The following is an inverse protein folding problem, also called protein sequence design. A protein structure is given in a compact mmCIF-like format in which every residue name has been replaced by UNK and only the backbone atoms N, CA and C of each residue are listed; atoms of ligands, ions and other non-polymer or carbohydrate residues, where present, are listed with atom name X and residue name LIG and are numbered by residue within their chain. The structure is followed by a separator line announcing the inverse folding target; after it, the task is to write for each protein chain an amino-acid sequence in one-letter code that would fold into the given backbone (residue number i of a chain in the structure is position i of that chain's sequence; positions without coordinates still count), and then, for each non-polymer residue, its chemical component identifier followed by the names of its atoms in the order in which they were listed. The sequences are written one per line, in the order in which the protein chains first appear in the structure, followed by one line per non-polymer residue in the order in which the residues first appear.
data_IF_524335240401
#
_entry.id   IF_524335240401
#
_cell.length_a   1.000
_cell.length_b   1.000
_cell.length_c   1.000
_cell.angle_alpha   90.00
_cell.angle_beta   90.00
_cell.angle_gamma   90.00
#
_symmetry.space_group_name_H-M   'P 1'
#
loop_
_entity.id
_entity.type
_entity.pdbx_description
1 polymer ?
#
# COMPACT_ATOMS: atom_id res chain seq x y z
N UNK A 1 -21.58 4.49 10.43
CA UNK A 1 -20.89 4.38 11.47
C UNK A 1 -19.89 5.49 11.85
N UNK A 2 -19.57 6.08 12.95
CA UNK A 2 -18.25 7.01 13.31
C UNK A 2 -17.06 6.26 13.58
N UNK A 3 -16.16 6.34 13.09
CA UNK A 3 -14.30 5.55 13.36
C UNK A 3 -13.83 6.55 14.03
N UNK A 4 -13.29 6.41 15.25
CA UNK A 4 -12.24 7.23 16.19
C UNK A 4 -11.38 6.60 16.68
N UNK A 5 -11.55 5.03 16.50
CA UNK A 5 -10.17 4.06 17.02
C UNK A 5 -9.70 3.39 15.99
N UNK A 6 -8.61 3.13 15.53
CA UNK A 6 -7.81 2.24 14.29
C UNK A 6 -7.09 1.62 14.76
N UNK A 7 -6.81 0.26 14.46
CA UNK A 7 -6.17 -0.72 14.68
C UNK A 7 -5.23 -1.38 13.91
N UNK A 8 -4.17 -1.52 13.76
CA UNK A 8 -3.46 -1.92 12.21
C UNK A 8 -2.46 -2.99 12.87
N UNK A 9 -3.12 -3.83 12.02
CA UNK A 9 -1.67 -5.26 12.42
C UNK A 9 -1.13 -5.40 11.19
N UNK A 10 0.07 -5.85 11.66
CA UNK A 10 1.46 -5.66 10.71
C UNK A 10 2.06 -4.66 10.69
N UNK A 11 3.30 -4.39 11.81
CA UNK A 11 3.50 -3.13 11.73
C UNK A 11 5.39 -2.51 10.31
N UNK A 12 4.84 -3.82 9.63
CA UNK A 12 5.68 -3.72 8.13
C UNK A 12 6.02 -2.21 7.84
N UNK A 13 6.65 -1.93 6.70
CA UNK A 13 6.55 -0.48 5.90
C UNK A 13 5.28 -0.27 5.46
N UNK A 14 3.84 -0.81 4.78
CA UNK A 14 2.95 -0.15 5.12
C UNK A 14 2.15 -0.11 6.03
N UNK A 15 2.31 -0.52 7.32
CA UNK A 15 1.29 -0.65 8.61
C UNK A 15 2.07 0.36 9.55
N UNK A 16 2.81 0.48 9.66
CA UNK A 16 3.59 1.93 10.32
C UNK A 16 2.65 3.17 9.37
N UNK A 17 2.77 3.30 8.31
CA UNK A 17 2.58 4.81 7.96
C UNK A 17 1.33 5.11 7.69
N UNK A 18 1.01 3.59 7.51
CA UNK A 18 -1.27 3.88 7.61
C UNK A 18 -0.95 4.00 9.16
N UNK A 19 -0.64 3.43 10.20
CA UNK A 19 -1.03 3.89 11.52
C UNK A 19 -0.88 5.26 11.61
N UNK A 20 0.55 6.13 11.08
CA UNK A 20 0.83 6.96 11.35
C UNK A 20 -0.29 7.85 10.49
N UNK A 21 -0.41 7.80 9.34
CA UNK A 21 -1.45 9.02 8.87
C UNK A 21 -2.61 8.99 9.29
N UNK A 22 -3.52 7.75 9.68
CA UNK A 22 -4.51 8.03 11.04
C UNK A 22 -4.07 8.77 11.94
N UNK A 23 -3.53 8.78 12.31
CA UNK A 23 -2.72 9.16 14.38
C UNK A 23 -2.56 11.05 13.79
N UNK A 24 -1.80 11.03 12.50
CA UNK A 24 -1.62 12.92 12.14
C UNK A 24 -3.02 13.42 11.88
N UNK A 25 -4.01 12.70 11.91
CA UNK A 25 -5.15 12.92 11.07
C UNK A 25 -6.05 12.99 12.59
N UNK A 26 -5.90 12.45 13.58
CA UNK A 26 -7.06 12.84 14.71
C UNK A 26 -7.71 11.53 15.37
N UNK A 27 -6.97 10.44 14.57
CA UNK A 27 -7.95 9.26 15.14
C UNK A 27 -6.69 8.62 16.46
N UNK A 28 -7.72 7.81 17.64
CA UNK A 28 -6.61 6.94 18.05
C UNK A 28 -6.20 5.46 17.41
N UNK A 29 -4.44 5.57 17.80
CA UNK A 29 -4.01 4.67 16.64
C UNK A 29 -3.58 3.21 17.79
N UNK A 30 -3.64 2.07 17.47
CA UNK A 30 -2.83 1.26 18.13
C UNK A 30 -2.39 0.45 16.91
N UNK A 31 -0.95 0.24 16.64
CA UNK A 31 -0.58 -0.59 15.65
C UNK A 31 0.34 -2.03 16.29
N UNK A 32 0.46 -2.91 16.06
CA UNK A 32 0.57 -4.13 16.26
C UNK A 32 1.89 -4.89 15.32
N UNK A 33 2.54 -6.04 15.80
CA UNK A 33 3.36 -6.98 15.03
C UNK A 33 3.82 -8.21 15.98
N UNK A 34 3.86 -9.43 15.13
CA UNK A 34 4.07 -10.26 15.81
C UNK A 34 5.66 -10.33 15.93
N UNK A 35 6.62 -9.95 15.90
CA UNK A 35 7.60 -9.51 15.41
C UNK A 35 8.43 -8.56 16.82
N UNK A 36 8.80 -8.68 17.97
CA UNK A 36 9.15 -7.86 18.67
C UNK A 36 10.02 -6.89 18.52
N UNK A 37 10.74 -6.88 17.40
CA UNK A 37 11.92 -6.09 17.02
C UNK A 37 11.05 -4.95 16.08
N UNK A 38 10.24 -5.20 15.09
CA UNK A 38 9.41 -4.67 14.37
C UNK A 38 8.46 -3.60 15.80
N UNK A 39 8.23 -4.08 16.53
CA UNK A 39 7.35 -3.01 17.54
C UNK A 39 8.72 -1.93 18.06
N UNK A 40 9.52 -2.45 18.20
CA UNK A 40 10.51 -1.48 18.90
C UNK A 40 10.47 -0.25 17.11
N UNK A 41 10.83 -0.91 16.12
CA UNK A 41 11.27 0.06 15.11
C UNK A 41 10.74 0.51 14.96
N UNK A 42 9.53 0.37 14.90
CA UNK A 42 7.78 1.25 14.65
C UNK A 42 8.11 2.65 15.33
N UNK A 43 8.37 2.31 17.54
CA UNK A 43 8.41 3.72 17.93
C UNK A 43 9.70 4.39 17.53
N UNK A 44 11.06 3.69 16.97
CA UNK A 44 12.16 4.72 16.55
C UNK A 44 11.72 5.64 15.09
N UNK A 45 11.71 4.63 13.86
CA UNK A 45 11.28 5.27 12.74
C UNK A 45 10.01 6.34 13.03
N UNK A 46 8.89 6.43 14.36
CA UNK A 46 8.13 7.59 13.95
C UNK A 46 8.55 8.67 15.37
N UNK A 47 9.57 8.29 16.08
CA UNK A 47 10.33 9.82 16.42
C UNK A 47 10.88 10.02 15.23
N UNK A 48 12.00 9.66 14.82
CA UNK A 48 12.62 10.05 13.54
C UNK A 48 12.02 11.14 12.45
N UNK A 49 10.40 10.16 12.22
CA UNK A 49 10.07 10.33 10.85
C UNK A 49 8.72 12.01 11.64
N UNK A 50 8.60 11.95 12.33
CA UNK A 50 7.64 13.31 13.16
C UNK A 50 9.26 14.38 13.22
N UNK A 51 10.33 13.85 13.71
CA UNK A 51 11.37 15.24 14.13
C UNK A 51 11.75 15.42 13.02
N UNK A 52 12.04 14.78 11.40
CA UNK A 52 11.45 15.41 10.33
C UNK A 52 11.08 16.40 10.06
N UNK A 53 9.80 16.16 9.75
CA UNK A 53 8.45 16.82 9.81
C UNK A 53 8.76 18.48 10.59
N UNK A 54 9.23 18.56 11.68
CA UNK A 54 9.32 19.80 12.60
C UNK A 54 10.17 20.77 11.75
N UNK A 55 11.39 19.86 11.27
CA UNK A 55 13.07 20.42 10.85
C UNK A 55 12.24 21.17 9.07
N UNK A 56 11.50 20.01 8.90
CA UNK A 56 11.35 20.88 7.44
C UNK A 56 10.00 21.69 7.52
N UNK A 57 9.39 22.38 8.63
CA UNK A 57 8.37 23.29 8.67
C UNK A 57 7.41 22.77 8.59
N UNK A 58 7.00 21.57 8.12
CA UNK A 58 5.74 20.46 7.76
C UNK A 58 4.51 20.33 8.98
N UNK A 59 5.11 20.44 10.35
CA UNK A 59 4.60 19.98 11.40
C UNK A 59 4.79 20.90 12.87
N UNK A 60 4.10 21.47 13.09
CA UNK A 60 4.36 21.71 14.86
C UNK A 60 4.61 20.91 15.60
N UNK A 61 5.41 21.82 17.14
CA UNK A 61 5.69 20.70 17.75
C UNK A 61 4.50 20.49 18.37
N UNK A 62 3.25 20.91 18.64
CA UNK A 62 1.77 20.79 19.00
C UNK A 62 1.26 19.80 18.77
N UNK A 63 1.52 19.79 16.59
CA UNK A 63 1.07 18.67 16.01
C UNK A 63 1.93 16.94 16.20
N UNK A 64 2.76 17.26 16.62
CA UNK A 64 3.70 16.14 16.67
C UNK A 64 3.36 15.56 17.80
N UNK A 65 3.57 16.36 19.20
CA UNK A 65 2.92 16.03 20.32
C UNK A 65 1.47 15.82 20.49
N UNK A 66 0.55 15.95 19.80
CA UNK A 66 -1.05 15.30 19.68
C UNK A 66 -0.62 14.11 18.72
N UNK A 67 0.03 13.45 17.79
CA UNK A 67 0.01 12.49 17.08
C UNK A 67 0.13 11.67 18.05
N UNK A 68 1.95 12.05 18.57
CA UNK A 68 2.34 11.21 19.74
C UNK A 68 1.23 10.68 20.76
N UNK A 69 0.72 11.44 21.35
CA UNK A 69 -0.68 11.11 22.11
C UNK A 69 -1.52 10.07 21.96
N UNK A 70 -2.07 10.11 20.49
CA UNK A 70 -2.77 9.21 19.70
C UNK A 70 -2.42 7.82 19.18
N UNK A 71 -1.06 7.94 19.52
CA UNK A 71 -0.56 6.40 18.55
C UNK A 71 0.28 5.70 19.83
N UNK A 72 0.12 4.49 19.89
CA UNK A 72 0.20 3.40 20.33
C UNK A 72 0.84 2.26 19.99
N UNK A 73 2.09 1.79 20.32
CA UNK A 73 2.56 0.48 19.93
C UNK A 73 2.21 -0.42 20.90
N UNK A 74 1.08 -1.57 20.44
CA UNK A 74 0.74 -2.69 21.25
C UNK A 74 1.42 -4.07 21.11
N UNK A 75 1.92 -4.57 22.03
CA UNK A 75 2.42 -5.91 21.73
C UNK A 75 1.28 -7.43 21.27
N UNK A 76 0.09 -7.08 21.61
CA UNK A 76 -0.54 -8.04 20.67
C UNK A 76 -1.83 -7.75 20.06
N UNK A 77 -1.97 -8.59 18.76
CA UNK A 77 -3.41 -8.46 17.89
C UNK A 77 -4.74 -7.73 19.21
N UNK A 78 -4.75 -8.94 20.61
CA UNK A 78 -5.39 -8.46 21.40
C UNK A 78 -5.75 -6.73 21.65
N UNK A 79 -4.63 -6.76 22.11
CA UNK A 79 -4.43 -5.13 23.04
C UNK A 79 -4.64 -4.47 21.96
N UNK A 80 -4.16 -4.29 20.50
CA UNK A 80 -4.45 -3.51 19.06
C UNK A 80 -6.28 -3.50 19.12
N UNK A 81 -7.22 -4.40 18.93
CA UNK A 81 -8.23 -4.81 18.19
C UNK A 81 -9.21 -4.53 19.10
N UNK A 82 -8.96 -5.04 20.67
CA UNK A 82 -10.56 -5.25 21.48
C UNK A 82 -11.54 -3.54 21.55
N UNK A 83 -11.00 -2.99 21.16
CA UNK A 83 -11.78 -1.73 21.35
C UNK A 83 -12.00 -0.56 19.50
N UNK A 84 -11.29 -1.29 18.86
CA UNK A 84 -11.08 -0.80 17.51
C UNK A 84 -12.46 -0.35 16.64
N UNK A 85 -13.04 0.58 16.38
CA UNK A 85 -13.57 0.84 15.34
C UNK A 85 -13.75 0.50 13.52
N UNK A 86 -11.87 0.71 13.37
CA UNK A 86 -11.82 0.18 12.03
C UNK A 86 -10.07 -0.90 12.24
N UNK A 87 -10.30 -1.86 11.84
CA UNK A 87 -9.13 -2.76 11.74
C UNK A 87 -8.39 -3.13 10.26
N UNK A 88 -7.06 -2.46 9.99
CA UNK A 88 -6.33 -2.87 8.79
C UNK A 88 -5.37 -3.71 8.91
N UNK A 89 -5.74 -4.97 8.13
CA UNK A 89 -4.67 -6.14 8.14
C UNK A 89 -3.33 -5.41 7.20
N UNK A 90 -2.00 -5.33 7.29
CA UNK A 90 -1.17 -5.02 6.57
C UNK A 90 -0.14 -5.68 7.19
N UNK A 91 0.16 -7.25 7.07
CA UNK A 91 0.96 -8.36 7.53
C UNK A 91 1.37 -8.83 5.91
N UNK A 92 2.42 -9.60 5.85
CA UNK A 92 3.01 -9.84 4.64
C UNK A 92 2.08 -10.80 3.84
N UNK A 93 2.27 -10.61 2.21
CA UNK A 93 1.06 -10.84 1.03
C UNK A 93 1.05 -12.89 1.04
N UNK A 94 0.56 -12.92 1.93
CA UNK A 94 0.48 -14.53 1.71
C UNK A 94 -0.72 -15.07 2.25
N UNK A 95 -1.48 -15.68 1.53
CA UNK A 95 -2.95 -16.33 2.29
C UNK A 95 -3.13 -16.84 3.26
N UNK A 96 -2.59 -18.01 3.81
CA UNK A 96 -2.73 -18.93 5.07
C UNK A 96 -2.58 -17.77 6.29
N UNK A 97 -1.25 -17.00 6.33
CA UNK A 97 -0.75 -15.93 7.24
C UNK A 97 -1.94 -14.97 7.38
N UNK A 98 -2.40 -14.50 6.48
CA UNK A 98 -3.50 -13.43 6.21
C UNK A 98 -5.09 -13.77 6.79
N UNK A 99 -5.14 -15.03 6.48
CA UNK A 99 -6.50 -15.95 7.35
C UNK A 99 -5.75 -15.85 8.37
N UNK A 100 -4.95 -16.66 9.33
CA UNK A 100 -4.89 -16.56 10.56
C UNK A 100 -5.13 -15.09 10.74
N UNK A 101 -4.32 -14.10 10.69
CA UNK A 101 -4.48 -13.53 11.41
C UNK A 101 -5.75 -12.31 11.09
N UNK A 102 -6.51 -12.61 10.25
CA UNK A 102 -8.11 -12.38 9.99
C UNK A 102 -8.73 -12.60 10.89
N UNK A 103 -8.50 -13.70 11.32
CA UNK A 103 -9.40 -14.79 11.98
C UNK A 103 -8.47 -14.64 13.58
N UNK A 104 -7.86 -14.63 13.89
CA UNK A 104 -7.22 -13.66 15.19
C UNK A 104 -7.52 -12.64 15.37
N UNK A 105 -7.79 -11.75 14.39
CA UNK A 105 -8.38 -10.09 14.76
C UNK A 105 -10.27 -10.62 14.88
N UNK A 106 -10.68 -11.04 13.79
CA UNK A 106 -12.38 -11.36 14.48
C UNK A 106 -12.63 -12.03 15.58
N UNK A 107 -11.62 -12.65 16.88
CA UNK A 107 -11.89 -13.29 17.87
C UNK A 107 -11.59 -12.15 18.92
N UNK A 108 -11.12 -10.89 18.73
CA UNK A 108 -11.00 -9.99 19.63
C UNK A 108 -11.98 -8.62 19.58
N UNK A 109 -11.77 -8.75 18.23
CA UNK A 109 -12.70 -7.15 17.65
C UNK A 109 -13.98 -6.83 17.70
N UNK A 110 -14.27 -5.97 18.09
CA UNK A 110 -15.44 -5.65 18.78
C UNK A 110 -17.00 -5.74 17.34
N UNK A 111 -17.43 -6.63 17.51
CA UNK A 111 -18.99 -6.55 16.44
C UNK A 111 -18.73 -5.96 15.09
N UNK A 112 -19.39 -4.98 16.05
CA UNK A 112 -19.33 -3.99 15.06
C UNK A 112 -18.20 -2.94 14.46
N UNK A 113 -17.20 -3.90 14.60
CA UNK A 113 -15.90 -3.20 14.15
C UNK A 113 -15.83 -3.14 12.31
N UNK A 114 -15.24 -2.19 11.33
CA UNK A 114 -14.88 -3.03 9.96
C UNK A 114 -13.71 -3.71 10.14
N UNK A 115 -13.56 -4.85 9.08
CA UNK A 115 -11.93 -5.24 8.88
C UNK A 115 -11.69 -5.10 7.37
N UNK A 116 -10.52 -4.75 7.30
CA UNK A 116 -10.33 -4.25 6.35
C UNK A 116 -8.37 -5.33 6.04
N UNK A 117 -8.43 -5.32 4.70
CA UNK A 117 -6.98 -5.86 4.40
C UNK A 117 -6.13 -5.08 3.03
N UNK A 118 -5.14 -4.54 3.60
CA UNK A 118 -4.10 -3.63 3.00
C UNK A 118 -3.52 -4.19 1.69
N UNK A 119 -4.03 -5.56 1.00
CA UNK A 119 -3.72 -6.35 -0.04
C UNK A 119 -3.52 -5.57 -1.54
N UNK A 120 -2.90 -5.91 -1.73
CA UNK A 120 -2.61 -5.52 -3.17
C UNK A 120 -3.31 -6.12 -4.52
N UNK A 121 -3.27 -7.88 -4.32
CA UNK A 121 -3.14 -8.79 -4.68
C UNK A 121 -4.56 -9.98 -4.86
N UNK A 122 -4.63 -10.07 -3.19
CA UNK A 122 -6.10 -10.82 -2.90
C UNK A 122 -7.07 -10.20 -2.37
N UNK A 123 -8.72 -10.40 -3.24
CA UNK A 123 -9.69 -9.90 -2.83
C UNK A 123 -10.30 -9.98 -1.46
N UNK A 124 -10.74 -9.47 -0.61
CA UNK A 124 -11.30 -9.57 0.69
C UNK A 124 -12.20 -10.78 0.19
N UNK A 125 -12.75 -10.86 -0.43
CA UNK A 125 -13.49 -12.35 -0.33
C UNK A 125 -12.83 -13.69 -0.01
N UNK A 126 -11.46 -13.62 -0.27
CA UNK A 126 -11.11 -14.57 0.00
C UNK A 126 -10.67 -15.20 1.29
N UNK A 127 -11.36 -14.25 2.15
CA UNK A 127 -11.31 -13.92 3.75
C UNK A 127 -12.61 -13.95 4.32
N UNK A 128 -13.75 -14.39 3.59
CA UNK A 128 -14.60 -14.07 4.04
C UNK A 128 -15.16 -15.32 4.99
N UNK A 129 -14.47 -16.70 5.09
CA UNK A 129 -14.79 -17.31 6.44
C UNK A 129 -13.87 -17.19 7.56
N UNK A 130 -13.44 -16.11 7.28
CA UNK A 130 -12.27 -15.39 8.64
C UNK A 130 -12.97 -14.68 9.55
N UNK A 131 -14.28 -13.88 8.65
CA UNK A 131 -14.67 -13.00 9.69
C UNK A 131 -16.21 -13.04 10.33
N UNK A 132 -16.58 -12.94 10.97
CA UNK A 132 -18.30 -13.10 11.02
C UNK A 132 -19.05 -12.41 10.99
N UNK A 133 -19.04 -11.19 10.23
CA UNK A 133 -19.91 -10.68 9.51
C UNK A 133 -19.02 -9.98 8.43
N UNK A 134 -19.72 -10.57 6.92
CA UNK A 134 -19.19 -10.32 5.63
C UNK A 134 -19.21 -8.76 4.91
N UNK A 135 -20.71 -8.59 5.67
CA UNK A 135 -21.19 -7.04 5.36
C UNK A 135 -20.05 -6.14 5.44
N UNK A 136 -19.07 -6.40 6.94
CA UNK A 136 -17.72 -5.22 7.15
C UNK A 136 -16.63 -5.92 6.30
N UNK A 137 -16.54 -6.35 5.75
CA UNK A 137 -14.83 -6.79 4.93
C UNK A 137 -14.74 -6.03 3.78
N UNK A 138 -13.88 -5.62 3.88
CA UNK A 138 -13.39 -4.77 2.38
C UNK A 138 -11.59 -5.15 2.56
N UNK A 139 -11.62 -4.38 1.02
CA UNK A 139 -10.20 -3.83 0.73
C UNK A 139 -10.26 -2.48 1.12
N UNK A 140 -8.80 -2.30 1.66
CA UNK A 140 -8.68 -0.60 2.06
C UNK A 140 -7.23 -0.21 1.52
N UNK A 141 -7.24 -0.53 0.27
CA UNK A 141 -5.30 -0.44 0.13
C UNK A 141 -4.89 0.79 -0.24
N UNK A 142 -3.67 1.15 0.47
CA UNK A 142 -3.11 2.47 0.27
C UNK A 142 -1.88 2.01 -1.12
N UNK A 143 -1.68 2.89 -1.38
CA UNK A 143 -0.43 3.04 -2.30
C UNK A 143 0.72 3.20 -1.74
N UNK A 144 1.76 2.45 -1.83
CA UNK A 144 3.43 3.26 -1.61
C UNK A 144 3.98 4.67 -2.08
N UNK A 145 4.70 5.55 -0.87
CA UNK A 145 4.62 5.48 0.47
C UNK A 145 2.99 6.20 0.67
N UNK A 146 2.77 4.89 1.72
CA UNK A 146 0.94 5.47 2.45
C UNK A 146 1.00 7.35 3.15
N UNK A 147 2.27 7.65 3.63
CA UNK A 147 2.20 9.00 3.78
C UNK A 147 2.55 9.94 3.04
N UNK A 148 2.39 9.07 1.69
CA UNK A 148 2.63 10.59 0.38
C UNK A 148 1.94 10.19 -0.68
N UNK A 149 1.14 9.08 -0.69
CA UNK A 149 0.79 8.99 -2.30
C UNK A 149 -0.57 9.17 -1.18
N UNK A 150 -1.95 9.79 -2.19
CA UNK A 150 -3.13 10.41 -2.05
C UNK A 150 -4.31 9.65 -1.92
N UNK A 151 -4.33 8.67 -3.51
CA UNK A 151 -5.13 8.00 -3.64
C UNK A 151 -5.07 6.42 -2.57
N UNK A 152 -6.32 6.23 -2.14
CA UNK A 152 -6.26 4.58 -1.40
C UNK A 152 -7.64 4.42 -1.76
N UNK A 153 -7.66 2.61 -2.28
CA UNK A 153 -8.48 1.93 -3.31
C UNK A 153 -9.18 1.19 -1.95
N UNK A 154 -10.40 1.63 -2.45
CA UNK A 154 -11.57 0.73 -1.56
C UNK A 154 -12.17 -0.53 -2.28
N UNK A 155 -12.09 -1.78 -2.15
CA UNK A 155 -12.51 -2.65 -3.36
C UNK A 155 -13.69 -3.28 -2.93
N UNK A 156 -15.31 -3.37 -2.97
CA UNK A 156 -16.11 -4.07 -1.97
C UNK A 156 -16.05 -5.56 -2.99
N UNK A 157 -16.20 -6.39 -2.74
CA UNK A 157 -16.77 -7.63 -2.31
C UNK A 157 -18.14 -7.63 -2.84
N UNK A 158 -19.39 -8.84 -3.22
CA UNK A 158 -20.64 -8.72 -3.08
C UNK A 158 -20.95 -8.64 -1.96
N UNK A 159 -20.45 -8.80 -0.70
CA UNK A 159 -21.48 -9.40 0.32
C UNK A 159 -21.04 -7.86 1.43
N UNK A 160 -20.04 -6.94 0.93
CA UNK A 160 -19.49 -5.81 1.47
C UNK A 160 -20.84 -4.70 1.37
N UNK A 161 -21.53 -4.26 3.01
CA UNK A 161 -22.37 -2.91 2.65
C UNK A 161 -22.06 -1.81 2.19
N UNK A 162 -22.84 -1.21 1.46
CA UNK A 162 -22.63 0.25 1.21
C UNK A 162 -22.40 0.97 2.44
N UNK A 163 -22.84 1.08 3.96
CA UNK A 163 -22.54 1.54 4.59
C UNK A 163 -21.07 1.64 4.67
N UNK A 164 -20.40 0.41 4.83
CA UNK A 164 -18.92 0.19 4.69
C UNK A 164 -18.15 0.50 4.07
N UNK A 165 -18.60 1.13 2.48
CA UNK A 165 -17.98 2.09 1.81
C UNK A 165 -18.17 3.10 1.87
N UNK A 166 -19.28 3.54 2.13
CA UNK A 166 -18.98 4.94 2.89
C UNK A 166 -18.51 5.46 3.43
N UNK A 167 -18.33 4.43 4.83
CA UNK A 167 -17.70 4.66 6.33
C UNK A 167 -16.13 4.93 5.99
N UNK A 168 -15.48 4.08 4.75
CA UNK A 168 -14.46 3.91 4.61
C UNK A 168 -13.71 5.01 3.63
N UNK A 169 -15.22 5.53 3.07
CA UNK A 169 -14.98 6.62 2.06
C UNK A 169 -14.46 7.88 2.97
N UNK A 170 -15.17 8.10 3.74
CA UNK A 170 -15.46 8.98 4.69
C UNK A 170 -14.36 9.40 5.88
N UNK A 171 -13.98 8.10 6.01
CA UNK A 171 -12.62 8.21 7.09
C UNK A 171 -11.16 7.84 5.65
N UNK A 172 -11.19 7.73 4.31
CA UNK A 172 -9.70 8.09 3.22
C UNK A 172 -9.99 9.60 3.01
N UNK A 173 -11.24 10.48 3.26
CA UNK A 173 -11.18 11.84 3.25
C UNK A 173 -10.68 12.67 4.35
N UNK A 174 -11.29 11.81 5.94
CA UNK A 174 -10.86 12.57 6.71
C UNK A 174 -9.35 12.51 7.01
N UNK A 175 -8.55 11.24 6.43
CA UNK A 175 -7.39 11.30 6.23
C UNK A 175 -6.82 11.65 5.64
N UNK A 176 -6.95 12.80 4.37
CA UNK A 176 -6.44 13.31 3.47
C UNK A 176 -6.10 12.82 2.43
N UNK A 177 -6.67 12.01 2.36
CA UNK A 177 -7.09 10.86 1.16
C UNK A 177 -7.99 10.65 0.11
N UNK A 178 -7.60 10.56 -0.86
CA UNK A 178 -8.93 10.36 -2.25
C UNK A 178 -9.25 8.71 -2.60
N UNK A 179 -10.42 8.48 -1.66
CA UNK A 179 -10.62 7.25 -1.94
C UNK A 179 -11.68 7.07 -3.55
N UNK A 180 -10.71 5.86 -3.50
CA UNK A 180 -10.69 5.27 -4.82
C UNK A 180 -11.85 4.30 -4.58
N UNK A 181 -13.26 4.26 -5.78
CA UNK A 181 -13.96 2.89 -5.44
C UNK A 181 -14.30 1.98 -6.33
N UNK A 182 -13.86 0.82 -6.25
CA UNK A 182 -14.11 -0.29 -7.37
C UNK A 182 -15.02 -0.96 -7.02
N UNK A 183 -15.98 -0.85 -7.46
CA UNK A 183 -17.27 -1.97 -6.90
C UNK A 183 -17.64 -3.53 -7.23
N UNK A 184 -16.17 -3.87 -7.72
CA UNK A 184 -16.31 -5.40 -7.97
C UNK A 184 -15.12 -5.47 -7.33
N UNK A 185 -14.86 -6.97 -7.32
CA UNK A 185 -13.64 -7.45 -7.09
C UNK A 185 -13.05 -7.63 -8.46
N UNK A 186 -11.78 -7.34 -8.89
CA UNK A 186 -10.83 -7.40 -9.83
C UNK A 186 -9.25 -8.12 -10.06
N UNK A 187 -8.77 -8.85 -10.55
CA UNK A 187 -7.17 -9.02 -10.77
C UNK A 187 -6.69 -7.36 -10.73
N UNK A 188 -5.88 -7.25 -10.04
CA UNK A 188 -5.14 -6.10 -9.93
C UNK A 188 -6.50 -4.69 -9.53
N UNK A 189 -6.02 -3.95 -9.03
CA UNK A 189 -6.50 -2.49 -8.57
C UNK A 189 -6.17 -1.31 -9.54
N UNK A 190 -7.24 -0.42 -9.58
CA UNK A 190 -7.08 0.94 -10.29
C UNK A 190 -5.87 0.98 -10.88
N UNK A 191 -4.54 1.79 -9.77
CA UNK A 191 -3.31 2.08 -10.08
C UNK A 191 -2.76 1.32 -10.69
N UNK A 192 -2.47 -0.03 -10.57
CA UNK A 192 -1.77 -1.18 -10.81
C UNK A 192 -1.87 -1.21 -11.77
N UNK A 193 -3.18 -1.66 -12.69
CA UNK A 193 -4.07 -1.88 -13.93
C UNK A 193 -3.39 -0.48 -14.99
N UNK A 194 -3.96 0.60 -14.42
CA UNK A 194 -3.08 1.73 -15.50
C UNK A 194 -1.83 1.73 -15.59
N UNK A 195 -0.62 1.62 -14.44
CA UNK A 195 0.20 1.55 -14.48
C UNK A 195 0.88 0.40 -14.81
N UNK A 196 0.46 -0.68 -15.14
CA UNK A 196 0.61 -2.16 -16.19
C UNK A 196 0.48 -1.67 -17.60
N UNK A 197 -0.49 -0.87 -18.06
CA UNK A 197 -0.76 -0.78 -19.41
C UNK A 197 -0.07 0.42 -19.90
N UNK A 198 0.18 1.51 -19.47
CA UNK A 198 1.27 2.21 -19.38
C UNK A 198 3.06 1.46 -19.59
N UNK A 199 3.09 0.89 -18.33
CA UNK A 199 4.72 0.09 -19.24
C UNK A 199 4.66 -0.47 -20.20
N UNK A 200 3.23 -1.55 -20.47
CA UNK A 200 3.50 -2.34 -21.71
C UNK A 200 3.68 -1.84 -22.80
N UNK A 201 2.48 -0.70 -22.79
CA UNK A 201 2.57 0.34 -24.26
C UNK A 201 4.43 0.77 -24.66
N UNK A 202 4.56 1.41 -22.82
CA UNK A 202 5.85 2.13 -23.08
C UNK A 202 7.53 1.08 -23.81
N UNK A 203 7.40 -0.26 -22.92
CA UNK A 203 8.27 -1.11 -23.40
C UNK A 203 7.89 -2.09 -25.06
N UNK A 204 7.03 -2.00 -25.53
CA UNK A 204 6.04 -2.67 -26.58
C UNK A 204 7.10 -1.39 -27.82
N UNK A 205 6.74 -0.09 -27.67
CA UNK A 205 7.80 0.97 -28.32
C UNK A 205 9.19 0.78 -28.10
N UNK A 206 9.79 0.17 -27.22
CA UNK A 206 10.72 0.09 -27.15
C UNK A 206 11.57 -1.03 -27.97
N UNK A 207 11.09 -2.06 -27.49
CA UNK A 207 11.25 -3.43 -28.28
C UNK A 207 10.93 -3.26 -29.72
N UNK A 208 9.68 -2.64 -30.17
CA UNK A 208 10.01 -2.20 -31.29
C UNK A 208 11.09 -1.38 -32.20
N UNK A 209 11.53 -0.73 -31.64
CA UNK A 209 12.62 0.15 -31.94
C UNK A 209 12.06 1.61 -32.36
N UNK A 210 10.81 1.51 -31.85
CA UNK A 210 9.80 3.32 -32.28
C UNK A 210 10.94 4.08 -32.06
N UNK A 211 11.00 4.29 -30.54
CA UNK A 211 11.51 5.59 -29.85
C UNK A 211 12.66 4.63 -28.76
N UNK A 212 13.40 5.78 -28.04
CA UNK A 212 14.04 5.68 -26.99
C UNK A 212 13.47 5.81 -25.72
N UNK A 213 13.82 5.34 -24.76
CA UNK A 213 13.03 5.24 -22.99
C UNK A 213 13.10 6.59 -22.73
N UNK A 214 14.23 7.44 -23.15
CA UNK A 214 14.37 9.17 -23.04
C UNK A 214 12.77 9.84 -23.43
N UNK A 215 12.78 9.61 -25.05
CA UNK A 215 11.29 9.86 -25.43
C UNK A 215 10.08 9.52 -24.77
N UNK A 216 9.72 8.52 -24.71
CA UNK A 216 9.15 7.89 -23.81
C UNK A 216 8.70 8.56 -22.30
N UNK A 217 9.43 8.80 -21.85
CA UNK A 217 9.60 9.49 -20.21
C UNK A 217 9.47 10.87 -20.28
N UNK A 218 9.79 11.81 -22.19
CA UNK A 218 9.25 13.25 -21.90
C UNK A 218 7.75 13.01 -22.70
N UNK A 219 6.99 11.97 -23.49
CA UNK A 219 6.07 12.18 -23.88
C UNK A 219 5.15 11.61 -22.46
N UNK A 220 5.43 11.39 -21.62
CA UNK A 220 5.19 10.81 -20.39
C UNK A 220 4.96 12.21 -19.22
N UNK A 221 5.99 13.27 -19.38
CA UNK A 221 6.27 13.63 -18.77
C UNK A 221 5.76 15.75 -19.18
N UNK A 222 5.59 15.76 -20.99
CA UNK A 222 5.46 16.89 -21.54
C UNK A 222 4.47 16.79 -22.36
N UNK A 223 3.64 15.58 -22.73
CA UNK A 223 2.62 15.12 -23.29
C UNK A 223 1.53 14.91 -22.49
N UNK A 224 1.88 14.07 -21.32
CA UNK A 224 0.69 13.61 -20.94
C UNK A 224 0.24 14.81 -19.05
N UNK A 225 1.79 15.27 -18.82
CA UNK A 225 1.71 16.03 -17.51
C UNK A 225 1.94 14.73 -16.05
N UNK A 226 2.89 13.93 -16.48
CA UNK A 226 2.84 13.01 -15.46
C UNK A 226 4.17 13.48 -14.72
N UNK A 227 4.26 13.80 -13.55
CA UNK A 227 5.36 14.34 -12.73
C UNK A 227 6.62 13.46 -12.81
N UNK A 228 6.71 12.56 -13.69
CA UNK A 228 7.81 11.60 -14.13
C UNK A 228 7.72 10.66 -15.02
N UNK A 229 8.43 9.82 -15.76
CA UNK A 229 8.07 9.23 -16.86
C UNK A 229 8.31 7.92 -16.59
N UNK A 230 7.96 6.77 -17.02
CA UNK A 230 7.74 5.76 -16.92
C UNK A 230 8.80 4.77 -16.40
N UNK A 231 9.87 4.88 -17.14
CA UNK A 231 10.99 4.21 -17.30
C UNK A 231 11.65 4.96 -15.93
N UNK A 232 11.55 6.26 -15.64
CA UNK A 232 12.43 7.01 -14.15
C UNK A 232 11.13 6.54 -13.20
N UNK A 233 9.97 6.17 -13.40
CA UNK A 233 9.29 5.44 -11.86
C UNK A 233 9.76 4.01 -12.00
N UNK A 234 10.32 3.02 -12.78
CA UNK A 234 10.52 1.96 -12.79
C UNK A 234 11.65 1.95 -12.10
N UNK A 235 12.48 2.94 -12.33
CA UNK A 235 13.87 3.02 -11.34
C UNK A 235 13.83 3.19 -10.09
N UNK A 236 12.46 3.75 -9.85
CA UNK A 236 12.29 4.73 -8.42
C UNK A 236 11.61 3.41 -7.39
N UNK A 237 11.01 2.49 -8.13
CA UNK A 237 10.51 1.26 -7.78
C UNK A 237 11.00 0.06 -7.54
N UNK A 238 11.76 0.07 -7.99
CA UNK A 238 13.43 -1.19 -8.46
C UNK A 238 12.92 -2.12 -9.94
N UNK A 239 14.06 -2.41 -10.42
CA UNK A 239 13.90 -3.35 -11.87
C UNK A 239 13.82 -4.96 -11.54
N UNK A 240 14.47 -4.94 -9.78
CA UNK A 240 14.10 -6.49 -9.42
C UNK A 240 12.85 -6.91 -9.12
N UNK A 241 12.36 -5.80 -8.37
CA UNK A 241 10.82 -6.19 -8.14
C UNK A 241 10.08 -6.11 -9.81
N UNK A 242 9.85 -5.33 -10.88
CA UNK A 242 9.38 -5.27 -12.48
C UNK A 242 10.21 -7.03 -12.88
N UNK A 243 11.05 -7.43 -12.44
CA UNK A 243 11.21 -8.79 -12.74
C UNK A 243 10.67 -9.95 -12.36
N UNK A 244 10.66 -9.75 -11.28
CA UNK A 244 10.18 -10.82 -10.15
C UNK A 244 8.47 -10.87 -10.82
N UNK A 245 7.85 -9.51 -10.97
CA UNK A 245 6.35 -9.83 -11.40
C UNK A 245 6.08 -10.37 -13.09
N UNK A 246 7.54 -10.13 -13.49
CA UNK A 246 7.30 -10.42 -15.25
C UNK A 246 7.89 -12.00 -14.93
N UNK A 247 8.56 -12.45 -14.03
CA UNK A 247 8.87 -13.97 -14.52
C UNK A 247 7.96 -14.72 -13.77
N UNK A 248 7.56 -14.17 -12.61
CA UNK A 248 5.71 -15.05 -11.97
C UNK A 248 5.37 -14.83 -12.85
N UNK A 249 4.53 -14.41 -13.79
CA UNK A 249 3.85 -14.61 -14.84
C UNK A 249 4.22 -15.25 -16.04
N UNK A 250 5.06 -15.62 -16.59
CA UNK A 250 5.92 -15.80 -17.31
C UNK A 250 5.93 -17.21 -16.73
N UNK A 251 6.35 -17.71 -15.87
CA UNK A 251 6.34 -19.13 -15.08
C UNK A 251 5.11 -19.50 -14.78
N UNK A 252 4.24 -19.06 -14.93
CA UNK A 252 2.64 -19.31 -15.08
C UNK A 252 1.91 -19.69 -16.36
N UNK A 253 2.21 -18.51 -17.25
CA UNK A 253 1.57 -18.46 -18.27
C UNK A 253 2.58 -18.68 -19.98
N UNK A 254 3.52 -18.91 -19.43
CA UNK A 254 4.81 -19.02 -21.00
C UNK A 254 4.42 -18.00 -21.67
N UNK A 255 3.98 -17.56 -21.32
CA UNK A 255 3.81 -15.74 -21.91
C UNK A 255 4.78 -14.59 -21.42
N UNK A 256 5.52 -14.43 -22.54
CA UNK A 256 6.85 -12.48 -21.99
C UNK A 256 5.82 -11.62 -22.44
N UNK A 257 5.93 -10.82 -20.93
CA UNK A 257 5.69 -9.37 -21.11
C UNK A 257 6.41 -8.93 -21.90
N UNK A 258 6.27 -7.55 -22.94
CA UNK A 258 6.83 -6.40 -23.14
C UNK A 258 7.46 -6.29 -21.92
N UNK A 259 9.58 -6.19 -22.68
CA UNK A 259 10.45 -5.31 -21.27
C UNK A 259 10.84 -6.24 -20.80
N UNK A 260 10.22 -7.58 -20.97
CA UNK A 260 11.18 -8.91 -20.23
C UNK A 260 12.29 -9.35 -19.95
N UNK A 261 12.73 -9.23 -21.59
CA UNK A 261 14.38 -9.57 -21.81
C UNK A 261 15.57 -8.37 -21.53
N UNK A 262 14.75 -7.32 -21.82
CA UNK A 262 15.71 -6.04 -21.50
C UNK A 262 15.72 -5.89 -20.09
N UNK A 263 14.73 -6.21 -19.19
CA UNK A 263 14.86 -5.83 -17.56
C UNK A 263 15.69 -6.94 -17.43
N UNK A 264 15.13 -8.59 -17.49
CA UNK A 264 16.24 -9.17 -17.03
C UNK A 264 17.74 -9.25 -17.25
N UNK A 265 17.80 -8.56 -18.48
CA UNK A 265 19.64 -8.16 -18.77
C UNK A 265 20.18 -7.31 -18.23
N UNK A 266 19.27 -6.19 -17.58
CA UNK A 266 19.31 -4.90 -16.83
C UNK A 266 20.24 -5.79 -15.62
N UNK A 267 19.04 -6.82 -15.11
CA UNK A 267 18.38 -7.09 -13.61
C UNK A 267 19.99 -7.93 -13.37
N UNK A 268 20.99 -8.45 -14.14
CA UNK A 268 21.93 -9.68 -14.43
C UNK A 268 22.65 -8.60 -14.58
N UNK A 269 23.41 -7.44 -14.96
CA UNK A 269 24.04 -6.85 -14.70
C UNK A 269 24.05 -5.51 -13.75
N UNK A 270 23.27 -6.07 -12.73
CA UNK A 270 23.45 -5.08 -11.09
C UNK A 270 22.43 -3.90 -11.35
N UNK A 271 21.74 -3.88 -12.57
CA UNK A 271 21.15 -2.67 -12.99
C UNK A 271 19.67 -2.30 -12.08
N UNK A 272 19.75 -2.15 -11.01
CA UNK A 272 18.58 -2.26 -9.88
C UNK A 272 17.69 -1.30 -10.30
N UNK A 273 18.12 0.02 -10.29
CA UNK A 273 17.56 0.99 -10.20
C UNK A 273 18.06 2.28 -9.40
N UNK A 274 17.47 3.32 -8.88
CA UNK A 274 17.96 4.18 -8.30
C UNK A 274 18.29 4.00 -7.01
N UNK A 275 18.19 2.90 -6.26
CA UNK A 275 18.34 2.55 -4.95
C UNK A 275 20.21 2.11 -5.11
N UNK A 276 20.58 1.81 -6.20
CA UNK A 276 21.82 1.37 -6.64
C UNK A 276 22.75 2.18 -7.19
N UNK A 277 21.81 3.45 -7.66
CA UNK A 277 23.02 4.57 -8.20
C UNK A 277 22.63 3.82 -9.97
N UNK A 278 22.14 2.72 -10.74
CA UNK A 278 21.78 2.47 -11.86
C UNK A 278 20.63 1.61 -12.32
N UNK A 279 19.76 2.05 -13.00
CA UNK A 279 18.65 1.45 -13.80
C UNK A 279 18.60 1.61 -15.15
N UNK A 280 17.80 1.96 -15.20
CA UNK A 280 17.54 2.70 -16.84
C UNK A 280 18.10 3.57 -17.32
N UNK A 281 18.28 4.59 -16.20
CA UNK A 281 19.36 5.22 -16.78
C UNK A 281 20.31 5.44 -15.10
N UNK A 282 21.63 5.47 -15.25
CA UNK A 282 22.63 6.45 -14.80
C UNK A 282 21.86 7.54 -13.70
N UNK A 283 22.24 7.11 -12.01
CA UNK A 283 22.12 8.08 -11.22
C UNK A 283 23.51 8.84 -10.36
N UNK A 284 23.78 10.07 -10.32
CA UNK A 284 25.00 10.31 -9.44
C UNK A 284 24.57 10.15 -7.99
#
# INVERSE_FOLDING_TARGET
MEINKVAVVGGGRMGRQIALNAAINGYQVKVTDNIPAVLTDIENWKEEYLAGRIAKGRMTEQQVADTKSRFAVVPTTEAAVCDADLVIEAVLERVELKKQVITEICKYAPKQALITTNSSRMPASWFKECVNDTSKLCNLHYNNPALVMKAVEIQQNELTSAETVETLKEFCRSCGKVPLHLRKETDGLIVSRLLGALNHAAMTLVEEGVCDIEDIDNGCVYGLGHPMGVFRLNDLTGLDLSYDIRREKFEKTGIKDPGYDMIEERVKQGRLGKKVGKGWYDYD
#
